data_IF_369713312397
#
_entry.id   IF_369713312397
#
_cell.length_a   1.000
_cell.length_b   1.000
_cell.length_c   1.000
_cell.angle_alpha   90.00
_cell.angle_beta   90.00
_cell.angle_gamma   90.00
#
_symmetry.space_group_name_H-M   'P 1'
#
loop_
_entity.id
_entity.type
_entity.pdbx_description
1 polymer ?
#
# COMPACT_ATOMS: atom_id res chain seq x y z
N UNK A 1 19.15 -2.86 -7.52
CA UNK A 1 20.28 -1.97 -6.95
C UNK A 1 20.99 -3.14 -6.45
N UNK A 2 22.40 -2.33 -6.34
CA UNK A 2 23.67 -3.43 -6.30
C UNK A 2 24.40 -4.04 -6.85
N UNK A 3 24.09 -2.88 -7.98
CA UNK A 3 25.19 -3.90 -9.34
C UNK A 3 24.76 -4.73 -10.77
N UNK A 4 23.68 -5.71 -9.95
CA UNK A 4 22.28 -6.47 -10.45
C UNK A 4 22.30 -5.79 -12.02
N UNK A 5 22.85 -5.93 -12.99
CA UNK A 5 22.26 -5.51 -14.12
C UNK A 5 21.50 -6.48 -15.10
N UNK A 6 21.32 -7.27 -14.69
CA UNK A 6 20.45 -8.57 -14.70
C UNK A 6 19.37 -8.96 -13.58
N UNK A 7 17.80 -8.43 -13.86
CA UNK A 7 16.91 -8.66 -12.99
C UNK A 7 15.94 -9.05 -13.91
N UNK A 8 15.54 -10.48 -13.25
CA UNK A 8 14.23 -10.97 -14.35
C UNK A 8 13.25 -11.04 -13.28
N UNK A 9 12.27 -9.88 -13.72
CA UNK A 9 11.25 -9.30 -13.02
C UNK A 9 9.94 -10.54 -13.13
N UNK A 10 9.45 -10.67 -11.97
CA UNK A 10 7.95 -11.53 -12.11
C UNK A 10 7.06 -10.72 -12.82
N UNK A 11 6.16 -11.38 -13.82
CA UNK A 11 5.23 -10.30 -14.63
C UNK A 11 3.92 -11.06 -14.82
N UNK A 12 2.71 -10.01 -14.00
CA UNK A 12 1.61 -10.66 -14.01
C UNK A 12 0.72 -9.54 -14.77
N UNK A 13 -0.52 -10.34 -15.55
CA UNK A 13 -1.64 -9.40 -15.82
C UNK A 13 -2.85 -9.56 -15.08
N UNK A 14 -3.68 -8.63 -14.53
CA UNK A 14 -5.35 -9.30 -13.75
C UNK A 14 -5.95 -8.00 -14.63
N UNK A 15 -7.28 -8.75 -14.72
CA UNK A 15 -8.26 -7.21 -15.30
C UNK A 15 -8.35 -6.35 -14.33
N UNK A 16 -8.60 -5.20 -14.73
CA UNK A 16 -9.19 -3.88 -13.90
C UNK A 16 -10.41 -3.26 -14.32
N UNK A 17 -11.30 -3.38 -13.61
CA UNK A 17 -12.99 -2.81 -13.87
C UNK A 17 -12.74 -1.79 -12.64
N UNK A 18 -14.04 -1.02 -13.14
CA UNK A 18 -14.17 0.33 -12.13
C UNK A 18 -14.71 -0.40 -10.90
N UNK A 19 -14.28 0.43 -9.97
CA UNK A 19 -14.17 -0.14 -8.15
C UNK A 19 -13.26 -0.56 -8.04
N UNK A 20 -12.10 -1.51 -8.64
CA UNK A 20 -11.34 -1.51 -8.30
C UNK A 20 -10.16 -0.93 -7.43
N UNK A 21 -9.40 -1.12 -6.49
CA UNK A 21 -8.19 -0.72 -5.72
C UNK A 21 -6.87 -1.33 -6.12
N UNK A 22 -5.97 -1.08 -6.56
CA UNK A 22 -4.76 -1.76 -5.96
C UNK A 22 -4.12 -1.02 -5.24
N UNK A 23 -3.17 -1.64 -4.24
CA UNK A 23 -2.36 -1.52 -3.16
C UNK A 23 -1.07 -1.67 -3.58
N UNK A 24 -0.41 -0.66 -3.53
CA UNK A 24 0.91 -1.34 -3.73
C UNK A 24 1.90 -0.47 -2.87
N UNK A 25 3.28 -1.60 -1.80
CA UNK A 25 3.32 -1.02 -0.87
C UNK A 25 5.07 -1.30 -0.87
N UNK A 26 5.75 -0.94 0.10
CA UNK A 26 7.17 -1.39 0.60
C UNK A 26 6.96 -2.34 1.99
N UNK A 27 7.80 -3.30 1.81
CA UNK A 27 7.83 -4.17 3.58
C UNK A 27 8.22 -3.04 4.28
N UNK A 28 8.55 -1.66 4.63
CA UNK A 28 8.60 -0.87 5.63
C UNK A 28 6.67 -0.79 5.98
N UNK A 29 5.87 -0.83 4.82
CA UNK A 29 4.41 -0.47 5.25
C UNK A 29 4.09 -2.11 6.22
N UNK A 30 3.85 -3.53 5.57
CA UNK A 30 3.76 -4.43 5.90
C UNK A 30 4.41 -4.90 7.27
N UNK A 31 5.66 -4.61 7.62
CA UNK A 31 6.07 -4.98 9.12
C UNK A 31 5.38 -4.05 9.92
N UNK A 32 4.54 -3.16 9.59
CA UNK A 32 3.57 -2.39 10.29
C UNK A 32 2.00 -2.74 10.38
N UNK A 33 1.49 -3.43 9.78
CA UNK A 33 0.41 -3.23 8.95
C UNK A 33 0.26 -4.91 8.04
N UNK A 34 -0.29 -5.70 8.97
CA UNK A 34 -1.35 -6.94 7.89
C UNK A 34 -2.04 -6.24 6.90
N UNK A 35 -2.30 -7.28 6.08
CA UNK A 35 -2.79 -7.38 4.73
C UNK A 35 -4.48 -7.16 5.24
N UNK A 36 -5.44 -7.49 6.26
CA UNK A 36 -6.57 -7.02 6.60
C UNK A 36 -6.12 -5.73 7.37
N UNK A 37 -5.38 -5.01 7.81
CA UNK A 37 -5.24 -3.41 7.92
C UNK A 37 -5.17 -2.50 7.08
N UNK A 38 -4.43 -3.38 6.35
CA UNK A 38 -4.59 -2.04 4.66
C UNK A 38 -5.53 -2.34 3.76
N UNK A 39 -6.05 -3.50 3.70
CA UNK A 39 -7.66 -3.25 3.09
C UNK A 39 -8.58 -2.59 4.17
N UNK A 40 -8.83 -2.69 5.32
CA UNK A 40 -9.93 -1.83 6.18
C UNK A 40 -9.27 -0.68 5.82
N UNK A 41 -7.79 0.16 5.72
CA UNK A 41 -8.05 1.23 5.63
C UNK A 41 -7.89 2.11 4.28
N UNK A 42 -8.05 0.98 3.61
CA UNK A 42 -8.57 1.35 1.83
C UNK A 42 -9.69 1.36 1.20
N UNK A 43 -10.56 0.36 2.08
CA UNK A 43 -12.36 0.01 1.92
C UNK A 43 -13.13 0.98 2.42
N UNK A 44 -12.74 0.89 3.85
CA UNK A 44 -13.44 1.13 4.49
C UNK A 44 -13.02 2.02 5.86
N UNK A 45 -12.45 3.50 5.83
CA UNK A 45 -11.41 4.24 7.12
C UNK A 45 -12.70 4.75 7.35
N UNK A 46 -12.74 5.13 9.09
CA UNK A 46 -13.22 5.67 9.79
C UNK A 46 -13.40 7.02 9.34
N UNK A 47 -14.25 8.08 10.21
CA UNK A 47 -14.16 9.28 9.44
C UNK A 47 -13.47 10.40 9.62
N UNK A 48 -12.28 10.18 10.48
CA UNK A 48 -11.08 10.75 10.84
C UNK A 48 -10.35 10.62 9.75
N UNK A 49 -9.96 9.11 9.45
CA UNK A 49 -8.93 8.58 8.07
C UNK A 49 -9.51 9.07 7.02
N UNK A 50 -10.79 9.12 6.97
CA UNK A 50 -11.39 9.65 5.21
C UNK A 50 -11.31 10.75 4.70
N UNK A 51 -10.44 11.45 5.57
CA UNK A 51 -10.40 12.83 4.93
C UNK A 51 -8.72 13.15 4.45
N UNK A 52 -7.86 12.21 4.80
CA UNK A 52 -6.64 11.75 4.34
C UNK A 52 -6.74 10.65 2.95
N UNK A 53 -5.84 11.01 2.38
CA UNK A 53 -5.72 10.18 0.59
C UNK A 53 -4.85 8.86 1.56
N UNK A 54 -5.51 7.56 0.79
CA UNK A 54 -5.45 5.98 1.39
C UNK A 54 -4.23 5.70 1.35
N UNK A 55 -3.34 6.06 0.70
CA UNK A 55 -1.91 6.42 0.64
C UNK A 55 -1.03 6.59 1.45
N UNK A 56 -1.41 7.90 1.66
CA UNK A 56 -1.13 9.02 3.17
C UNK A 56 -1.55 8.09 4.14
N UNK A 57 -2.78 7.45 4.25
CA UNK A 57 -3.05 6.76 5.86
C UNK A 57 -2.32 5.60 6.01
N UNK A 58 -2.52 5.26 4.82
CA UNK A 58 -1.22 3.77 5.60
C UNK A 58 0.17 4.19 5.55
N UNK A 59 0.75 4.71 5.04
CA UNK A 59 2.18 5.05 5.55
C UNK A 59 2.10 5.97 6.85
N UNK A 60 0.92 6.94 7.63
CA UNK A 60 1.45 7.34 8.65
C UNK A 60 0.62 6.31 9.57
N UNK A 61 -0.26 5.33 9.81
CA UNK A 61 -0.79 4.11 10.14
C UNK A 61 0.57 3.05 10.64
N UNK A 62 1.60 2.92 9.68
CA UNK A 62 2.50 1.35 9.39
C UNK A 62 3.89 2.24 10.62
N UNK A 63 4.06 3.80 10.58
CA UNK A 63 4.74 4.47 11.20
C UNK A 63 4.22 4.38 12.72
N UNK A 64 3.08 4.73 13.00
CA UNK A 64 2.16 4.28 14.35
C UNK A 64 2.24 3.34 14.87
N UNK A 65 2.15 1.98 14.10
CA UNK A 65 2.23 0.82 14.65
C UNK A 65 3.46 0.16 14.94
N UNK A 66 4.79 1.09 14.41
CA UNK A 66 5.82 0.59 14.94
C UNK A 66 6.87 0.34 13.87
N UNK A 67 6.79 0.55 12.81
CA UNK A 67 7.61 0.67 11.58
C UNK A 67 8.82 0.89 11.42
N UNK A 68 9.98 0.22 11.34
CA UNK A 68 11.08 0.54 11.60
C UNK A 68 12.37 1.21 10.11
N UNK A 69 11.10 1.02 9.23
CA UNK A 69 11.64 1.27 7.89
C UNK A 69 11.13 2.09 7.14
N UNK A 70 11.63 2.46 5.98
CA UNK A 70 10.59 3.44 4.62
C UNK A 70 9.55 2.68 4.05
N UNK A 71 8.88 3.47 5.01
CA UNK A 71 7.34 3.07 4.43
C UNK A 71 6.45 3.73 3.28
N UNK A 72 6.19 2.94 1.94
CA UNK A 72 6.08 3.76 1.36
C UNK A 72 4.87 3.33 0.45
N UNK A 73 3.52 3.74 0.06
CA UNK A 73 2.60 3.34 -0.48
C UNK A 73 2.13 3.88 -1.31
N UNK A 74 1.38 3.20 -2.86
CA UNK A 74 0.80 3.59 -3.69
C UNK A 74 -0.71 2.67 -3.78
N UNK A 75 -1.68 3.84 -4.20
CA UNK A 75 -3.15 3.13 -4.50
C UNK A 75 -3.52 3.83 -5.52
N UNK A 76 -3.89 2.87 -6.63
CA UNK A 76 -4.57 3.30 -7.86
C UNK A 76 -6.26 2.85 -7.72
N UNK A 77 -7.18 3.60 -8.05
CA UNK A 77 -8.35 3.75 -8.05
C UNK A 77 -8.46 3.78 -9.38
N UNK A 78 -9.34 2.58 -10.18
CA UNK A 78 -10.12 2.36 -11.45
C UNK A 78 -11.36 3.11 -11.02
N UNK A 79 -11.61 4.13 -11.55
CA UNK A 79 -13.04 4.93 -11.79
C UNK A 79 -13.47 5.43 -12.98
#
# INVERSE_FOLDING_TARGET
>A
GSGNQFVRPQLGEIKAERGDRFVLVTDGVTDGLWDRRIEEMVTEPNTAASQMLPGTRLVELAIEEGSRDNATAVVVEVI
#
